data_IF_552953725643
#
_entry.id   IF_552953725643
#
_cell.length_a   1.000
_cell.length_b   1.000
_cell.length_c   1.000
_cell.angle_alpha   90.00
_cell.angle_beta   90.00
_cell.angle_gamma   90.00
#
_symmetry.space_group_name_H-M   'P 1'
#
loop_
_entity.id
_entity.type
_entity.pdbx_description
1 polymer ?
#
# COMPACT_ATOMS: atom_id res chain seq x y z
N UNK A 1 -9.95 -23.22 -4.52
CA UNK A 1 -10.98 -23.19 -3.81
C UNK A 1 -10.60 -22.60 -2.86
N UNK A 2 -11.68 -21.92 -2.23
CA UNK A 2 -11.38 -21.69 -0.56
C UNK A 2 -12.73 -21.02 -0.25
N UNK A 3 -12.90 -22.04 0.95
CA UNK A 3 -14.45 -22.02 1.53
C UNK A 3 -14.90 -20.95 2.16
N UNK A 4 -14.33 -19.79 2.61
CA UNK A 4 -14.78 -19.01 3.78
C UNK A 4 -15.16 -17.74 3.49
N UNK A 5 -15.94 -17.55 2.27
CA UNK A 5 -16.53 -16.25 2.23
C UNK A 5 -17.85 -16.78 1.52
N UNK A 6 -18.73 -15.97 2.75
CA UNK A 6 -20.67 -16.20 2.50
C UNK A 6 -20.49 -15.38 1.16
N UNK A 7 -20.58 -15.50 0.12
CA UNK A 7 -20.96 -14.32 -1.25
C UNK A 7 -22.29 -14.26 -1.48
N UNK A 8 -23.00 -13.51 -0.08
CA UNK A 8 -24.35 -13.44 -0.08
C UNK A 8 -24.26 -11.95 -0.06
N UNK A 9 -23.47 -10.61 -1.05
CA UNK A 9 -23.90 -9.70 -1.18
C UNK A 9 -24.86 -9.38 -1.73
N UNK A 10 -25.89 -9.49 -1.90
CA UNK A 10 -27.48 -8.98 -2.38
C UNK A 10 -26.60 -7.88 -2.66
N UNK A 11 -26.66 -7.55 -4.37
CA UNK A 11 -26.70 -6.24 -4.44
C UNK A 11 -28.24 -5.65 -3.90
N UNK A 12 -27.86 -4.47 -2.71
CA UNK A 12 -28.78 -3.64 -2.21
C UNK A 12 -29.25 -2.44 -2.99
N UNK A 13 -30.53 -2.20 -3.48
CA UNK A 13 -30.57 -0.81 -4.30
C UNK A 13 -30.42 0.35 -2.97
N UNK A 14 -29.75 1.49 -3.74
CA UNK A 14 -28.94 2.56 -2.87
C UNK A 14 -30.10 3.60 -3.14
N UNK A 15 -30.53 4.85 -2.23
CA UNK A 15 -31.85 6.11 -2.52
C UNK A 15 -32.56 5.59 -2.81
N UNK A 16 -32.95 5.92 -3.78
CA UNK A 16 -34.77 5.51 -4.06
C UNK A 16 -34.82 4.36 -5.28
N UNK A 17 -33.81 3.78 -4.86
CA UNK A 17 -33.90 2.23 -5.98
C UNK A 17 -35.03 1.53 -5.59
N UNK A 18 -35.29 0.71 -3.99
CA UNK A 18 -36.26 0.04 -3.63
C UNK A 18 -37.63 0.39 -4.49
N UNK A 19 -37.24 1.71 -4.52
CA UNK A 19 -39.00 1.76 -5.26
C UNK A 19 -39.09 1.34 -6.46
N UNK A 20 -38.09 0.82 -7.07
CA UNK A 20 -38.12 0.39 -8.46
C UNK A 20 -37.49 -1.10 -8.45
N UNK A 21 -36.60 -1.18 -7.71
CA UNK A 21 -36.16 -2.44 -8.25
C UNK A 21 -36.78 -3.56 -6.91
N UNK A 22 -36.78 -4.81 -7.34
CA UNK A 22 -37.22 -5.78 -6.39
C UNK A 22 -36.28 -6.92 -5.80
N UNK A 23 -35.48 -7.21 -6.65
CA UNK A 23 -34.14 -7.59 -6.47
C UNK A 23 -32.87 -6.83 -7.61
N UNK A 24 -31.56 -7.16 -6.71
CA UNK A 24 -30.37 -7.11 -7.69
C UNK A 24 -29.29 -8.69 -6.93
N UNK A 25 -28.67 -8.92 -7.98
CA UNK A 25 -27.83 -10.53 -7.05
C UNK A 25 -26.70 -9.84 -8.28
N UNK A 26 -25.39 -10.23 -7.68
CA UNK A 26 -23.93 -10.43 -8.40
C UNK A 26 -23.93 -11.65 -8.15
N UNK A 27 -23.11 -12.45 -8.97
CA UNK A 27 -22.93 -13.64 -9.55
C UNK A 27 -21.23 -13.99 -10.17
N UNK A 28 -20.51 -14.52 -9.38
CA UNK A 28 -18.73 -14.89 -10.04
C UNK A 28 -19.20 -15.68 -11.32
N UNK A 29 -18.36 -15.42 -12.46
CA UNK A 29 -18.07 -15.86 -13.22
C UNK A 29 -17.29 -17.08 -12.65
N UNK A 30 -17.94 -18.54 -12.79
CA UNK A 30 -17.27 -20.03 -12.21
C UNK A 30 -17.33 -20.79 -13.02
N UNK A 31 -15.80 -21.60 -13.27
CA UNK A 31 -15.19 -22.46 -14.58
C UNK A 31 -13.85 -22.31 -15.56
N UNK A 32 -13.23 -23.02 -16.25
CA UNK A 32 -12.30 -23.12 -16.66
C UNK A 32 -12.04 -22.12 -18.02
N UNK A 33 -13.46 -21.78 -18.59
CA UNK A 33 -13.27 -20.94 -19.40
C UNK A 33 -14.93 -20.39 -19.98
N UNK A 34 -14.82 -19.21 -20.35
CA UNK A 34 -15.82 -18.04 -20.43
C UNK A 34 -16.51 -17.18 -19.15
N UNK A 35 -15.36 -17.61 -18.03
CA UNK A 35 -16.36 -16.93 -17.32
C UNK A 35 -17.09 -15.17 -17.10
N UNK A 36 -18.21 -15.02 -17.33
CA UNK A 36 -18.82 -13.87 -16.84
C UNK A 36 -18.92 -13.39 -15.71
N UNK A 37 -18.57 -12.52 -15.39
CA UNK A 37 -19.56 -12.22 -13.95
C UNK A 37 -21.05 -11.10 -14.29
N UNK A 38 -21.69 -11.53 -13.49
CA UNK A 38 -23.16 -11.10 -13.50
C UNK A 38 -23.82 -10.48 -12.74
N UNK A 39 -24.51 -8.85 -12.71
CA UNK A 39 -25.11 -8.30 -11.95
C UNK A 39 -26.45 -8.43 -12.70
N UNK A 40 -27.43 -8.75 -12.22
CA UNK A 40 -29.05 -8.67 -12.25
C UNK A 40 -29.64 -7.84 -11.31
N UNK A 41 -30.30 -7.14 -12.57
CA UNK A 41 -31.44 -6.41 -11.80
C UNK A 41 -32.64 -6.67 -12.12
N UNK A 42 -33.84 -6.99 -11.39
CA UNK A 42 -35.23 -7.32 -11.63
C UNK A 42 -36.53 -5.67 -11.19
N UNK A 43 -36.86 -5.11 -12.04
CA UNK A 43 -37.94 -3.79 -11.53
C UNK A 43 -39.04 -4.85 -10.79
N UNK A 44 -39.68 -3.92 -10.49
CA UNK A 44 -41.24 -4.55 -9.65
C UNK A 44 -41.79 -4.24 -10.59
N UNK A 45 -43.35 -5.48 -10.94
CA UNK A 45 -43.77 -5.32 -11.42
C UNK A 45 -44.67 -4.13 -12.21
N UNK A 46 -45.08 -4.16 -12.70
CA UNK A 46 -45.73 -2.84 -13.43
C UNK A 46 -45.13 -1.28 -13.30
N UNK A 47 -43.80 -1.51 -13.43
CA UNK A 47 -43.18 -0.31 -13.31
C UNK A 47 -42.48 -0.24 -14.91
N UNK A 48 -43.25 1.61 -15.24
CA UNK A 48 -42.74 1.54 -16.46
C UNK A 48 -41.17 2.59 -16.22
N UNK A 49 -40.62 1.89 -16.66
CA UNK A 49 -39.43 2.95 -16.87
C UNK A 49 -39.07 4.27 -17.67
N UNK A 50 -39.25 5.66 -17.21
CA UNK A 50 -39.35 6.72 -17.80
C UNK A 50 -37.59 7.37 -18.43
N UNK A 51 -37.88 8.54 -17.33
CA UNK A 51 -36.37 8.99 -17.29
C UNK A 51 -35.30 9.02 -16.24
N UNK A 52 -35.51 7.97 -15.49
CA UNK A 52 -35.03 7.83 -14.07
C UNK A 52 -33.30 6.87 -14.80
N UNK A 53 -32.42 7.46 -14.35
CA UNK A 53 -31.38 7.00 -14.86
C UNK A 53 -30.82 5.79 -13.18
N UNK A 54 -30.22 4.92 -13.76
CA UNK A 54 -29.77 3.85 -12.79
C UNK A 54 -28.46 3.61 -12.80
N UNK A 55 -27.44 3.29 -11.69
CA UNK A 55 -26.19 3.05 -11.93
C UNK A 55 -25.75 2.02 -10.90
N UNK A 56 -24.70 1.00 -11.68
CA UNK A 56 -24.00 -0.36 -10.96
C UNK A 56 -22.98 0.47 -10.41
N UNK A 57 -22.40 0.07 -9.13
CA UNK A 57 -21.24 -0.11 -9.03
C UNK A 57 -20.71 -0.87 -7.61
N UNK A 58 -19.33 -1.40 -7.75
CA UNK A 58 -19.49 -2.26 -7.87
C UNK A 58 -17.67 -2.14 -7.11
N UNK A 59 -16.70 -2.47 -6.10
CA UNK A 59 -15.19 -2.58 -5.69
C UNK A 59 -14.02 -3.69 -6.74
N UNK A 60 -13.55 -3.09 -7.25
CA UNK A 60 -12.66 -4.01 -7.77
C UNK A 60 -11.40 -4.48 -7.03
N UNK A 61 -11.07 -5.78 -7.08
CA UNK A 61 -9.48 -5.64 -6.25
C UNK A 61 -8.81 -6.54 -7.39
N UNK A 62 -7.72 -5.63 -7.72
CA UNK A 62 -6.88 -6.07 -8.23
C UNK A 62 -6.01 -7.41 -8.29
N UNK A 63 -5.89 -8.31 -9.07
CA UNK A 63 -5.08 -9.45 -9.26
C UNK A 63 -3.53 -9.48 -9.10
N UNK A 64 -3.18 -10.82 -8.69
CA UNK A 64 -1.93 -10.86 -8.49
C UNK A 64 -1.04 -10.34 -9.70
N UNK A 65 -1.62 -11.02 -10.69
CA UNK A 65 -0.89 -10.70 -12.56
C UNK A 65 -0.59 -9.07 -12.47
N UNK A 66 -1.84 -8.33 -12.27
CA UNK A 66 -1.60 -6.67 -12.38
C UNK A 66 -0.56 -6.25 -11.19
N UNK A 67 -0.77 -6.52 -10.16
CA UNK A 67 0.06 -6.16 -8.96
C UNK A 67 1.47 -6.29 -9.37
N UNK A 68 2.24 -7.34 -9.93
CA UNK A 68 3.11 -8.16 -10.55
C UNK A 68 3.46 -6.64 -11.70
N UNK A 69 2.82 -6.53 -12.39
CA UNK A 69 2.82 -5.79 -13.60
C UNK A 69 3.43 -4.45 -13.05
N UNK A 70 3.13 -3.74 -11.83
CA UNK A 70 2.62 -2.34 -11.78
C UNK A 70 3.73 -2.35 -10.87
N UNK A 71 4.32 -3.50 -10.38
CA UNK A 71 5.62 -3.90 -9.13
C UNK A 71 6.84 -3.44 -10.29
N UNK A 72 6.32 -3.83 -11.38
CA UNK A 72 8.20 -4.16 -12.17
C UNK A 72 8.12 -2.66 -12.99
N UNK A 73 6.61 -1.72 -13.55
CA UNK A 73 6.84 -1.41 -14.59
C UNK A 73 6.30 0.52 -14.09
N UNK A 74 6.45 0.42 -12.63
CA UNK A 74 6.34 1.80 -11.81
C UNK A 74 5.33 2.58 -12.31
N UNK A 75 3.93 2.37 -12.00
CA UNK A 75 2.81 3.24 -12.31
C UNK A 75 2.98 3.41 -14.12
N UNK A 76 3.31 3.14 -14.63
CA UNK A 76 3.47 3.22 -16.54
C UNK A 76 2.31 1.73 -16.43
N UNK A 77 1.28 2.26 -17.02
CA UNK A 77 0.38 1.10 -17.96
C UNK A 77 0.60 0.76 -19.27
N UNK A 78 0.44 -0.28 -19.11
CA UNK A 78 0.62 -0.86 -20.29
C UNK A 78 -0.97 -1.30 -21.37
N UNK A 79 -1.77 -0.69 -21.20
CA UNK A 79 -2.85 -0.14 -21.80
C UNK A 79 -3.54 1.30 -22.54
N UNK A 80 -4.76 1.19 -23.10
CA UNK A 80 -5.28 2.50 -23.06
C UNK A 80 -6.73 1.78 -23.37
N UNK A 81 -7.99 2.43 -22.64
CA UNK A 81 -9.08 2.06 -22.28
C UNK A 81 -9.96 2.07 -23.97
N UNK A 82 -10.04 1.40 -24.96
CA UNK A 82 -11.41 1.31 -25.96
C UNK A 82 -12.59 3.04 -25.69
N UNK A 83 -12.77 3.11 -27.09
CA UNK A 83 -13.94 3.76 -27.33
C UNK A 83 -14.94 3.67 -26.29
N UNK A 84 -15.78 4.43 -26.11
CA UNK A 84 -17.19 4.19 -25.32
C UNK A 84 -16.92 3.41 -24.03
N UNK A 85 -15.97 3.60 -23.12
CA UNK A 85 -15.78 2.58 -21.67
C UNK A 85 -16.20 3.93 -20.69
N UNK A 86 -16.16 4.81 -21.03
CA UNK A 86 -16.71 5.74 -20.03
C UNK A 86 -18.26 5.73 -20.02
N UNK A 87 -19.23 6.53 -19.59
CA UNK A 87 -20.40 6.91 -19.16
C UNK A 87 -20.51 8.61 -18.80
N UNK A 88 -21.42 9.38 -19.82
CA UNK A 88 -21.63 10.75 -18.77
C UNK A 88 -20.52 11.52 -19.43
N UNK A 89 -20.15 12.45 -18.55
CA UNK A 89 -18.88 13.12 -18.14
C UNK A 89 -17.49 12.16 -17.32
N UNK A 90 -17.76 11.37 -17.53
CA UNK A 90 -16.75 10.56 -16.86
C UNK A 90 -15.49 10.56 -18.08
N UNK A 91 -14.08 10.61 -17.59
CA UNK A 91 -12.99 10.35 -18.42
C UNK A 91 -11.96 9.32 -17.69
N UNK A 92 -12.64 8.21 -17.20
CA UNK A 92 -11.58 7.28 -16.45
C UNK A 92 -11.03 5.94 -17.29
N UNK A 93 -11.69 5.88 -18.17
CA UNK A 93 -11.07 4.46 -18.96
C UNK A 93 -10.73 4.84 -20.44
N UNK A 94 -11.80 6.03 -21.33
CA UNK A 94 -11.46 6.27 -22.92
C UNK A 94 -10.71 6.72 -23.08
N UNK A 95 -9.43 6.03 -23.85
CA UNK A 95 -8.75 6.96 -24.31
C UNK A 95 -7.24 7.25 -23.16
N UNK A 96 -7.63 6.55 -21.65
CA UNK A 96 -7.28 6.77 -20.64
C UNK A 96 -6.12 5.89 -20.76
N UNK A 97 -4.93 5.68 -19.73
CA UNK A 97 -3.99 5.17 -19.54
C UNK A 97 -4.22 3.79 -18.59
N UNK A 98 -4.18 2.24 -18.60
CA UNK A 98 -4.83 1.71 -17.30
C UNK A 98 -4.31 0.74 -17.46
N UNK A 99 -5.35 -0.61 -16.56
CA UNK A 99 -4.90 -1.80 -16.84
C UNK A 99 -6.32 -2.32 -16.94
N UNK A 100 -6.46 -3.29 -17.79
CA UNK A 100 -7.59 -3.96 -18.83
C UNK A 100 -8.15 -4.40 -17.21
N UNK A 101 -9.45 -3.99 -16.83
CA UNK A 101 -10.40 -4.44 -15.77
C UNK A 101 -10.91 -5.52 -16.33
N UNK A 102 -11.68 -6.11 -17.92
CA UNK A 102 -11.92 -7.02 -18.24
C UNK A 102 -11.33 -6.82 -19.53
N UNK A 103 -12.13 -8.02 -20.71
CA UNK A 103 -11.84 -8.26 -21.97
C UNK A 103 -13.40 -7.09 -22.27
N UNK A 104 -14.42 -7.50 -22.01
CA UNK A 104 -15.48 -6.73 -22.58
C UNK A 104 -16.91 -6.43 -21.42
N UNK A 105 -17.39 -5.23 -20.92
CA UNK A 105 -18.71 -4.80 -20.66
C UNK A 105 -19.17 -5.38 -21.26
N UNK A 106 -20.91 -5.84 -21.34
CA UNK A 106 -22.09 -6.11 -21.48
C UNK A 106 -22.89 -5.74 -20.92
N UNK A 107 -24.09 -4.86 -21.73
CA UNK A 107 -24.83 -4.31 -20.92
C UNK A 107 -26.53 -4.95 -21.66
N UNK A 108 -27.18 -5.62 -21.66
CA UNK A 108 -28.30 -6.39 -22.16
C UNK A 108 -29.34 -5.86 -21.19
N UNK A 109 -30.44 -5.23 -22.51
CA UNK A 109 -32.04 -5.10 -21.32
C UNK A 109 -33.04 -5.47 -22.48
N UNK A 110 -34.52 -5.19 -22.40
CA UNK A 110 -35.75 -5.20 -23.06
C UNK A 110 -36.12 -4.10 -22.89
N UNK A 111 -36.84 -3.66 -24.09
CA UNK A 111 -37.13 -2.26 -24.46
C UNK A 111 -38.51 -2.66 -25.18
N UNK A 112 -39.89 -2.60 -25.43
CA UNK A 112 -41.11 -2.34 -26.07
C UNK A 112 -41.08 -3.72 -26.57
N UNK A 113 -40.53 -4.62 -26.16
CA UNK A 113 -40.51 -5.90 -26.56
C UNK A 113 -39.30 -6.43 -27.22
N UNK A 114 -38.59 -5.74 -27.51
CA UNK A 114 -37.25 -5.93 -28.25
C UNK A 114 -35.97 -6.28 -27.14
N UNK A 115 -34.78 -7.03 -27.26
CA UNK A 115 -33.82 -7.19 -26.86
C UNK A 115 -32.93 -5.99 -27.48
N UNK A 116 -32.48 -5.35 -26.38
CA UNK A 116 -31.13 -4.32 -26.45
C UNK A 116 -30.01 -4.81 -26.34
N UNK A 117 -29.13 -4.67 -26.57
CA UNK A 117 -27.27 -4.98 -26.01
C UNK A 117 -26.71 -4.11 -26.26
N UNK A 118 -25.46 -3.18 -25.30
CA UNK A 118 -24.26 -3.04 -26.10
C UNK A 118 -23.35 -3.13 -25.35
N UNK A 119 -22.09 -3.31 -25.98
CA UNK A 119 -21.03 -3.90 -25.42
C UNK A 119 -19.86 -2.52 -24.82
N UNK A 120 -19.14 -2.54 -24.07
CA UNK A 120 -17.85 -1.78 -23.90
C UNK A 120 -16.86 -2.93 -23.70
N UNK A 121 -15.60 -2.98 -24.99
CA UNK A 121 -14.42 -3.63 -25.03
C UNK A 121 -13.37 -2.69 -24.06
N UNK A 122 -12.47 -3.62 -23.85
CA UNK A 122 -11.64 -3.36 -22.97
C UNK A 122 -11.46 -2.03 -22.15
N UNK A 123 -12.48 -1.92 -21.32
CA UNK A 123 -12.18 -0.75 -20.14
C UNK A 123 -11.22 -0.67 -19.17
N UNK A 124 -10.45 0.24 -18.80
CA UNK A 124 -9.29 -0.06 -18.35
C UNK A 124 -9.17 0.72 -16.85
N UNK A 125 -8.88 0.40 -15.37
CA UNK A 125 -8.72 1.24 -14.22
C UNK A 125 -7.24 1.25 -14.08
N UNK A 126 -7.57 2.58 -13.28
CA UNK A 126 -6.35 3.40 -12.66
C UNK A 126 -5.87 3.04 -11.35
N UNK A 127 -4.96 2.32 -11.11
CA UNK A 127 -4.34 1.92 -9.15
C UNK A 127 -3.11 2.65 -8.74
N UNK A 128 -3.22 2.88 -7.76
CA UNK A 128 -1.84 3.31 -7.01
C UNK A 128 -1.06 1.81 -6.67
N UNK A 129 0.23 1.65 -7.05
CA UNK A 129 0.96 0.57 -6.21
C UNK A 129 1.31 0.36 -5.30
N UNK A 130 0.36 -0.22 -4.74
CA UNK A 130 0.63 -0.38 -2.90
C UNK A 130 2.53 -0.75 -2.34
N UNK A 131 2.97 0.00 -1.58
CA UNK A 131 4.44 -0.19 -1.07
C UNK A 131 4.90 0.58 -0.26
N UNK A 132 5.87 0.18 0.26
CA UNK A 132 6.29 0.72 2.15
C UNK A 132 7.19 2.30 1.38
N UNK A 133 6.52 3.55 1.84
CA UNK A 133 7.09 4.60 1.62
C UNK A 133 8.10 5.09 3.07
N UNK A 134 9.39 5.34 2.92
CA UNK A 134 10.21 5.73 4.10
C UNK A 134 10.87 7.34 3.86
N UNK A 135 10.90 7.88 4.90
CA UNK A 135 11.23 8.93 5.07
C UNK A 135 13.02 9.01 6.08
N UNK A 136 13.78 9.10 5.77
CA UNK A 136 14.67 9.11 6.30
C UNK A 136 15.03 10.99 7.10
N UNK A 137 15.62 10.97 8.32
CA UNK A 137 15.62 12.10 8.52
C UNK A 137 16.40 12.38 9.38
N UNK A 138 17.27 13.60 9.84
CA UNK A 138 17.93 14.16 11.20
C UNK A 138 17.22 13.77 12.29
N UNK A 139 17.77 13.39 13.80
CA UNK A 139 17.01 12.98 14.89
C UNK A 139 16.21 14.68 15.52
N UNK A 140 16.76 15.79 15.22
CA UNK A 140 17.01 16.93 15.81
C UNK A 140 16.47 17.95 14.49
N UNK A 141 16.94 17.92 13.56
CA UNK A 141 16.27 18.49 12.01
C UNK A 141 15.52 17.41 10.96
N UNK A 142 14.11 17.53 11.46
CA UNK A 142 13.28 16.21 10.97
C UNK A 142 13.08 16.68 9.43
N UNK A 143 13.00 17.78 9.08
CA UNK A 143 12.79 18.25 7.70
C UNK A 143 14.06 18.17 6.69
N UNK A 144 15.47 17.85 7.65
CA UNK A 144 16.12 17.71 6.94
C UNK A 144 16.32 16.02 6.50
N UNK A 145 16.22 15.82 4.83
CA UNK A 145 16.27 14.41 4.28
C UNK A 145 17.64 13.49 4.41
N UNK A 146 18.32 12.61 4.76
CA UNK A 146 19.51 11.73 5.06
C UNK A 146 19.83 11.08 3.57
N UNK A 147 20.41 11.40 2.59
CA UNK A 147 20.84 10.35 1.22
C UNK A 147 21.39 9.17 2.36
N UNK A 148 21.37 8.12 1.13
CA UNK A 148 22.31 7.20 1.37
C UNK A 148 22.27 5.89 2.14
N UNK A 149 21.46 6.26 3.36
CA UNK A 149 20.91 5.06 4.18
C UNK A 149 20.45 3.84 3.55
N UNK A 150 21.20 2.65 4.06
CA UNK A 150 20.84 1.43 3.36
C UNK A 150 19.47 0.67 4.14
N UNK A 151 18.55 0.13 3.69
CA UNK A 151 17.73 -0.78 4.45
C UNK A 151 17.41 -2.17 3.70
N UNK A 152 17.09 -3.50 4.57
CA UNK A 152 16.80 -4.18 4.38
C UNK A 152 15.34 -4.80 4.69
N UNK A 153 14.26 -5.33 4.35
CA UNK A 153 13.20 -5.89 4.78
C UNK A 153 13.21 -7.26 4.53
N UNK A 154 12.77 -7.92 5.81
CA UNK A 154 12.33 -9.22 6.18
C UNK A 154 10.79 -9.61 6.63
N UNK A 155 10.13 -10.42 6.41
CA UNK A 155 9.23 -11.41 6.73
C UNK A 155 9.43 -12.06 8.62
N UNK A 156 10.68 -12.00 8.68
CA UNK A 156 11.16 -12.55 9.94
C UNK A 156 11.99 -11.55 10.76
N UNK A 157 12.10 -11.94 12.30
CA UNK A 157 12.93 -10.75 13.22
C UNK A 157 14.32 -11.21 12.56
N UNK A 158 14.92 -10.13 11.66
CA UNK A 158 16.10 -10.32 11.31
C UNK A 158 17.35 -10.81 12.22
N UNK A 159 17.19 -10.48 14.04
CA UNK A 159 18.03 -11.58 14.93
C UNK A 159 18.10 -13.17 14.57
N UNK A 160 17.33 -13.34 14.35
CA UNK A 160 17.57 -14.83 14.00
C UNK A 160 18.36 -14.76 12.56
N UNK A 161 19.64 -15.71 13.14
CA UNK A 161 20.85 -16.26 12.38
C UNK A 161 20.14 -16.81 10.56
N UNK A 162 18.95 -17.35 10.35
CA UNK A 162 18.30 -17.90 9.49
C UNK A 162 17.19 -16.68 8.69
N UNK A 163 17.24 -15.74 8.98
CA UNK A 163 16.39 -14.76 8.50
C UNK A 163 17.14 -14.47 7.82
N UNK A 164 16.03 -14.27 6.01
CA UNK A 164 16.83 -13.55 5.16
C UNK A 164 16.07 -12.64 4.37
N UNK A 165 16.82 -11.23 4.10
CA UNK A 165 16.34 -10.02 3.14
C UNK A 165 15.44 -10.42 2.24
N UNK A 166 13.93 -10.26 2.25
CA UNK A 166 13.35 -9.88 0.55
C UNK A 166 13.94 -9.33 -0.27
N UNK A 167 13.62 -10.01 -1.46
CA UNK A 167 14.35 -9.12 -2.58
C UNK A 167 12.76 -8.48 -3.49
N UNK A 168 12.70 -6.51 -3.58
CA UNK A 168 11.61 -5.93 -4.22
C UNK A 168 12.07 -4.66 -4.74
N UNK A 169 11.31 -4.20 -5.88
CA UNK A 169 11.53 -3.01 -6.52
C UNK A 169 12.03 -1.87 -5.88
N UNK A 170 12.73 -1.09 -5.84
CA UNK A 170 13.33 0.08 -5.52
C UNK A 170 13.10 1.29 -6.71
N UNK A 171 12.52 2.34 -5.95
CA UNK A 171 11.99 4.05 -6.74
C UNK A 171 11.46 3.25 -7.46
N UNK A 172 12.16 3.45 -9.20
CA UNK A 172 11.59 3.35 -10.49
C UNK A 172 12.67 2.23 -10.65
N UNK A 173 13.36 1.57 -10.24
CA UNK A 173 14.00 0.37 -10.68
C UNK A 173 13.26 -0.53 -11.41
N UNK A 174 13.60 -1.58 -12.37
CA UNK A 174 12.66 -2.43 -12.95
C UNK A 174 13.36 -3.75 -12.34
N UNK A 175 14.46 -3.99 -11.70
CA UNK A 175 15.17 -5.36 -11.28
C UNK A 175 14.99 -5.08 -9.81
N UNK A 176 14.90 -6.67 -8.97
CA UNK A 176 14.77 -6.55 -7.36
C UNK A 176 15.95 -6.46 -7.13
N UNK A 177 16.08 -5.81 -5.65
CA UNK A 177 17.31 -5.94 -4.94
C UNK A 177 16.83 -6.26 -3.26
N UNK A 178 17.83 -6.49 -2.46
CA UNK A 178 17.09 -6.55 -0.75
C UNK A 178 17.76 -5.86 -0.06
N UNK A 179 18.24 -4.31 -1.14
CA UNK A 179 18.99 -3.40 -0.08
C UNK A 179 18.47 -2.61 -1.08
N UNK A 180 17.99 -1.27 -0.03
CA UNK A 180 17.09 -0.15 -0.55
C UNK A 180 17.78 1.33 0.08
N UNK A 181 18.22 2.02 -0.73
CA UNK A 181 19.20 3.20 -0.29
C UNK A 181 18.32 4.60 -0.89
N UNK A 182 18.09 5.66 0.23
CA UNK A 182 17.27 6.71 0.92
C UNK A 182 17.82 7.50 -0.59
N UNK A 183 17.26 8.37 -0.93
CA UNK A 183 17.81 10.04 -2.51
C UNK A 183 18.28 11.31 -1.74
N UNK A 184 18.03 11.83 -1.89
CA UNK A 184 18.87 13.29 -1.47
C UNK A 184 17.99 13.89 -0.90
N UNK A 185 16.84 14.04 -0.67
CA UNK A 185 15.94 14.30 0.37
C UNK A 185 15.54 13.27 1.48
N UNK A 186 16.07 12.02 1.31
CA UNK A 186 15.82 11.24 2.41
C UNK A 186 14.61 10.04 2.01
N UNK A 187 13.54 10.50 0.74
CA UNK A 187 13.26 9.76 0.36
C UNK A 187 13.28 7.93 0.19
N UNK A 188 12.80 7.32 0.42
CA UNK A 188 12.45 5.78 -0.16
C UNK A 188 11.13 4.72 -0.39
N UNK A 189 11.23 4.50 -1.74
CA UNK A 189 10.10 3.71 -1.81
C UNK A 189 10.30 2.44 -2.20
N UNK A 190 9.37 1.12 -1.58
CA UNK A 190 9.81 0.18 -1.93
C UNK A 190 8.47 -0.34 -2.53
N UNK A 191 8.28 -0.98 -3.49
CA UNK A 191 7.34 -1.75 -4.83
C UNK A 191 7.26 -3.27 -4.66
N UNK A 192 6.04 -3.51 -4.88
CA UNK A 192 5.92 -4.67 -4.93
C UNK A 192 5.68 -5.87 -4.22
N UNK A 193 5.19 -5.03 -2.41
CA UNK A 193 5.24 -5.37 -1.49
C UNK A 193 3.64 -6.08 -1.27
N UNK A 194 3.34 -7.54 -1.02
CA UNK A 194 2.29 -7.91 -0.68
C UNK A 194 1.63 -7.27 1.00
N UNK A 195 0.54 -7.48 1.28
CA UNK A 195 0.39 -6.94 2.51
C UNK A 195 0.67 -8.03 3.29
N UNK A 196 1.11 -7.56 4.65
CA UNK A 196 0.95 -8.84 5.77
C UNK A 196 1.97 -7.73 6.84
N UNK A 197 3.28 -8.80 7.52
CA UNK A 197 4.02 -8.31 8.37
C UNK A 197 5.39 -8.38 7.80
N UNK A 198 6.08 -7.28 8.38
CA UNK A 198 7.44 -6.65 8.05
C UNK A 198 8.30 -6.22 9.13
N UNK A 199 9.76 -6.47 8.98
CA UNK A 199 10.55 -5.92 10.04
C UNK A 199 11.38 -5.06 8.74
N UNK A 200 11.81 -3.64 9.41
CA UNK A 200 12.27 -3.00 8.61
C UNK A 200 13.61 -3.22 9.53
N UNK A 201 15.10 -3.02 8.86
CA UNK A 201 16.71 -2.97 9.68
C UNK A 201 17.18 -1.94 8.47
N UNK A 202 17.97 -0.94 9.13
CA UNK A 202 19.00 -0.22 9.09
C UNK A 202 20.26 -0.82 8.65
N UNK A 203 21.07 -0.94 7.51
CA UNK A 203 21.93 -1.76 7.58
C UNK A 203 23.32 -1.38 7.00
N UNK A 204 22.97 0.09 6.80
CA UNK A 204 24.22 1.24 6.91
C UNK A 204 23.39 2.67 6.98
N UNK A 205 24.14 3.39 7.72
CA UNK A 205 23.57 4.82 8.02
C UNK A 205 23.94 5.07 6.69
N UNK A 206 23.63 6.46 6.48
CA UNK A 206 23.63 7.60 6.55
C UNK A 206 25.30 7.93 6.66
N UNK A 207 26.58 8.69 5.46
CA UNK A 207 27.59 9.50 5.97
C UNK A 207 26.91 10.33 7.03
N UNK A 208 28.18 9.91 8.05
CA UNK A 208 28.47 10.65 9.43
C UNK A 208 26.90 10.68 10.52
N UNK A 209 26.52 9.70 10.35
CA UNK A 209 25.24 9.42 11.16
C UNK A 209 25.97 8.25 11.74
N UNK A 210 24.85 7.81 12.68
CA UNK A 210 25.13 6.21 13.91
C UNK A 210 24.04 5.77 13.08
N UNK A 211 24.47 4.18 12.91
CA UNK A 211 23.32 3.16 12.33
C UNK A 211 22.53 2.90 13.03
N UNK A 212 21.14 2.40 13.60
CA UNK A 212 20.51 1.75 14.10
C UNK A 212 20.53 0.58 14.29
N UNK A 213 20.48 0.00 15.68
CA UNK A 213 20.89 -1.77 15.82
C UNK A 213 19.80 -2.67 15.91
N UNK A 214 18.38 -1.95 16.07
CA UNK A 214 17.57 -2.18 15.99
C UNK A 214 16.33 -2.07 14.73
N UNK A 215 15.86 -3.38 14.70
CA UNK A 215 14.82 -3.46 13.00
C UNK A 215 13.13 -3.29 14.14
N UNK A 216 12.65 -2.48 13.07
CA UNK A 216 11.34 -1.93 13.59
C UNK A 216 10.55 -3.22 12.80
N UNK A 217 9.35 -3.60 13.81
CA UNK A 217 8.43 -4.24 12.94
C UNK A 217 7.06 -3.50 13.04
N UNK A 218 6.15 -3.83 11.46
CA UNK A 218 5.51 -3.43 11.19
C UNK A 218 4.35 -4.02 9.92
N UNK A 219 3.20 -3.87 10.09
CA UNK A 219 2.40 -4.32 8.94
C UNK A 219 1.86 -3.20 8.09
N UNK A 220 1.92 -3.86 6.90
CA UNK A 220 1.56 -3.11 5.90
C UNK A 220 0.22 -3.49 5.48
N UNK A 221 -0.82 -2.46 4.72
CA UNK A 221 -2.17 -3.35 4.39
C UNK A 221 -2.08 -3.13 2.89
N UNK A 222 -3.37 -3.85 2.49
CA UNK A 222 -3.54 -4.12 0.62
C UNK A 222 -3.30 -2.40 -0.07
N UNK A 223 -3.83 -0.87 0.82
CA UNK A 223 -3.49 0.23 0.33
C UNK A 223 -2.32 0.69 0.13
N UNK A 224 -1.46 0.13 1.12
CA UNK A 224 0.59 0.52 1.71
C UNK A 224 -0.08 1.35 2.74
N UNK A 225 -0.73 1.30 3.17
CA UNK A 225 -0.43 2.08 5.02
C UNK A 225 0.11 1.06 5.91
N UNK A 226 0.81 1.61 6.81
CA UNK A 226 1.79 0.92 7.54
C UNK A 226 1.35 0.91 9.13
N UNK A 227 1.04 0.37 9.80
CA UNK A 227 0.85 -0.20 11.15
C UNK A 227 2.27 -0.75 11.91
N UNK A 228 2.86 0.48 12.84
CA UNK A 228 3.83 0.07 13.63
C UNK A 228 3.73 -0.69 14.64
N UNK A 229 4.23 -1.66 14.60
CA UNK A 229 4.23 -2.65 15.81
C UNK A 229 5.21 -2.87 16.77
N UNK A 230 4.79 -3.42 18.25
CA UNK A 230 5.82 -3.09 19.28
C UNK A 230 5.81 -2.16 20.29
N UNK A 231 6.77 -2.30 21.11
CA UNK A 231 7.41 -0.74 22.10
C UNK A 231 7.64 0.28 21.09
N UNK A 232 6.60 1.51 21.25
CA UNK A 232 7.20 2.70 21.03
C UNK A 232 8.72 3.03 20.69
N UNK A 233 9.27 2.85 19.76
CA UNK A 233 10.79 3.66 19.52
C UNK A 233 11.06 4.84 19.06
N UNK A 234 11.70 6.05 19.56
CA UNK A 234 11.83 7.08 19.25
C UNK A 234 12.40 7.68 17.88
N UNK A 235 13.27 6.07 17.59
CA UNK A 235 14.25 6.19 15.87
C UNK A 235 13.00 6.34 14.96
N UNK A 236 11.23 6.12 15.04
CA UNK A 236 10.68 4.98 13.98
C UNK A 236 9.19 5.48 14.51
N UNK A 237 8.48 6.67 13.60
CA UNK A 237 7.80 7.40 13.82
C UNK A 237 6.50 6.98 12.27
N UNK A 238 5.04 7.04 12.42
CA UNK A 238 4.40 7.28 11.07
C UNK A 238 4.18 8.14 10.43
N UNK A 239 4.40 8.11 8.96
CA UNK A 239 4.35 9.75 8.37
C UNK A 239 3.64 9.51 7.10
N UNK A 240 2.97 9.85 6.89
CA UNK A 240 1.92 10.05 5.86
C UNK A 240 1.38 8.54 5.03
N UNK A 241 1.36 7.75 5.27
CA UNK A 241 0.85 6.80 5.02
C UNK A 241 2.40 5.51 5.14
N UNK A 242 3.63 6.18 5.24
CA UNK A 242 4.86 5.45 5.58
C UNK A 242 5.18 5.63 7.11
N UNK A 243 6.69 5.29 6.74
CA UNK A 243 7.74 5.40 8.13
C UNK A 243 8.35 6.81 7.76
N UNK A 244 8.44 7.35 9.09
CA UNK A 244 9.60 8.24 9.35
C UNK A 244 11.04 7.61 9.92
N UNK A 245 11.85 7.46 9.44
CA UNK A 245 13.22 7.10 9.92
C UNK A 245 14.34 8.15 10.46
N UNK A 246 14.64 7.99 12.07
CA UNK A 246 15.60 9.17 12.15
C UNK A 246 16.45 8.82 12.73
N UNK A 247 18.05 9.45 12.45
CA UNK A 247 19.66 8.45 13.07
C UNK A 247 19.87 10.21 13.34
N UNK A 248 20.46 9.85 14.37
CA UNK A 248 21.87 10.82 14.70
C UNK A 248 22.96 11.14 14.65
N UNK A 249 23.59 12.27 14.50
CA UNK A 249 24.76 12.49 13.59
C UNK A 249 25.79 11.69 14.88
N UNK A 250 27.23 11.76 14.25
CA UNK A 250 27.94 11.36 14.59
C UNK A 250 28.97 11.76 15.57
N UNK A 251 29.49 11.74 16.44
CA UNK A 251 30.45 12.61 18.10
C UNK A 251 29.43 13.64 18.29
N UNK A 252 28.12 13.38 18.30
CA UNK A 252 27.16 13.50 19.53
C UNK A 252 27.07 13.11 21.09
N UNK A 253 27.64 13.89 21.64
CA UNK A 253 27.36 13.24 23.08
C UNK A 253 26.21 14.23 23.81
N UNK A 254 25.80 12.78 24.64
CA UNK A 254 23.98 13.39 25.52
C UNK A 254 24.91 14.89 25.71
N UNK A 255 23.75 16.19 26.18
CA UNK A 255 23.93 16.79 27.16
C UNK A 255 23.76 16.17 28.31
N UNK A 256 24.27 17.30 29.20
CA UNK A 256 24.42 16.96 30.55
C UNK A 256 22.27 17.26 31.31
N UNK A 257 22.08 15.73 31.20
CA UNK A 257 20.93 15.66 31.50
C UNK A 257 20.25 16.11 33.21
N UNK A 258 19.39 17.33 33.39
CA UNK A 258 19.15 18.04 34.60
C UNK A 258 17.80 18.98 34.66
N UNK A 259 17.17 19.15 33.62
CA UNK A 259 15.73 19.34 33.47
C UNK A 259 14.80 19.02 33.71
N UNK A 260 13.83 19.11 34.09
CA UNK A 260 12.17 18.97 33.86
C UNK A 260 11.43 18.97 32.40
N UNK A 261 12.02 18.30 31.98
CA UNK A 261 11.67 18.38 30.05
C UNK A 261 10.95 17.07 29.62
N UNK A 262 9.55 17.46 29.13
CA UNK A 262 8.92 16.65 28.85
C UNK A 262 9.26 15.87 27.52
N UNK A 263 10.25 16.09 26.53
CA UNK A 263 10.03 16.20 25.18
C UNK A 263 11.14 15.85 24.41
N UNK A 264 12.84 15.74 24.91
CA UNK A 264 13.58 15.95 23.74
C UNK A 264 14.79 14.75 24.16
N UNK A 265 15.19 14.80 25.45
CA UNK A 265 16.46 14.13 25.98
C UNK A 265 16.25 12.57 26.25
N UNK A 266 15.00 12.24 26.85
CA UNK A 266 14.51 11.01 26.84
C UNK A 266 14.33 10.33 25.83
N UNK A 267 13.74 11.10 24.66
CA UNK A 267 13.82 10.02 23.10
C UNK A 267 15.41 10.03 22.65
N UNK A 268 16.50 11.16 22.62
CA UNK A 268 17.88 10.77 22.50
C UNK A 268 18.38 10.30 22.96
N UNK A 269 18.16 9.56 24.40
CA UNK A 269 18.86 9.14 24.88
C UNK A 269 18.64 7.44 24.72
N UNK A 270 17.42 6.76 24.42
CA UNK A 270 17.18 5.66 24.06
C UNK A 270 17.15 5.49 22.46
N UNK A 271 17.12 6.36 21.42
CA UNK A 271 17.76 6.44 20.32
C UNK A 271 19.40 6.43 20.30
N UNK A 272 20.37 6.71 21.25
CA UNK A 272 21.38 6.30 20.96
C UNK A 272 21.56 5.19 21.96
N UNK A 273 20.80 4.97 22.58
CA UNK A 273 21.15 3.06 23.24
C UNK A 273 20.78 2.28 21.77
N UNK A 274 19.73 2.42 21.04
CA UNK A 274 19.72 2.30 20.03
C UNK A 274 20.64 1.90 18.77
N UNK A 275 21.44 3.10 18.79
CA UNK A 275 21.94 3.28 18.09
C UNK A 275 24.11 2.98 18.46
N UNK A 276 23.89 2.15 19.30
CA UNK A 276 25.26 1.56 19.99
C UNK A 276 25.98 2.76 20.67
N UNK A 277 25.04 3.86 20.64
CA UNK A 277 26.39 5.17 21.16
C UNK A 277 26.96 5.01 22.78
N UNK A 278 26.22 3.95 23.54
CA UNK A 278 26.68 4.21 24.83
C UNK A 278 27.08 2.54 25.14
N UNK A 279 28.27 2.40 25.11
CA UNK A 279 28.97 1.80 26.15
C UNK A 279 29.14 2.11 27.33
N UNK A 280 27.76 1.00 28.03
CA UNK A 280 28.79 0.91 29.49
C UNK A 280 29.97 0.35 29.54
N UNK A 281 30.61 1.50 30.14
CA UNK A 281 32.06 1.03 31.17
C UNK A 281 31.67 1.05 32.41
N UNK A 282 31.38 -0.03 33.21
CA UNK A 282 31.55 -0.08 34.48
C UNK A 282 32.98 -0.42 34.78
N UNK A 283 34.01 0.93 34.96
CA UNK A 283 34.45 0.97 35.48
C UNK A 283 34.92 0.01 37.14
N UNK A 284 36.05 -0.64 37.05
CA UNK A 284 35.75 -2.10 38.02
C UNK A 284 36.43 -0.97 39.12
N UNK A 285 35.73 -0.47 40.02
CA UNK A 285 36.63 0.03 41.31
C UNK A 285 37.05 -0.94 41.49
N UNK A 286 37.87 -1.43 42.01
CA UNK A 286 39.22 -2.26 42.66
C UNK A 286 39.29 -1.48 43.92
N UNK A 287 38.18 -1.93 44.79
CA UNK A 287 38.55 -1.83 46.61
C UNK A 287 39.49 -3.30 47.01
N UNK A 288 40.64 -3.19 46.68
CA UNK A 288 41.00 -4.42 47.38
C UNK A 288 42.32 -3.33 48.68
#
# INVERSE_FOLDING_TARGET
HNTRYNYTTLGHAVGDGDKYISWASYSLGVGETGKQDRVQVKFREGHNLGNETFQVSYNLKINDTAKAYLAEHSNVYPHKGEFNTDFGKNKTSSGQPGLYSNEEAQLKYMQAGDRQFAVYPHPVVQTANPGLKIKKVDWEKTSQGLKGASFALYRTNPTYSWATAIAAYSGNGSEKTTRFSTDGQGNLFIRGLEAGDYYLKEVAAPAGYRQLDRALSFSLDEEGNVTIKGTPDPAFSQASGGIQVKNIKEGRELPQAGGPGQGSWAGLAILLVLAGAIRWRFSDGKTG
#
